data_IF_067005598871
#
_entry.id   IF_067005598871
#
_cell.length_a   1.000
_cell.length_b   1.000
_cell.length_c   1.000
_cell.angle_alpha   90.00
_cell.angle_beta   90.00
_cell.angle_gamma   90.00
#
_symmetry.space_group_name_H-M   'P 1'
#
loop_
_entity.id
_entity.type
_entity.pdbx_description
1 polymer ?
#
# COMPACT_ATOMS: atom_id res chain seq x y z
N UNK A 1 16.55 -23.00 18.70
CA UNK A 1 16.39 -24.08 17.91
C UNK A 1 15.39 -24.08 16.68
N UNK A 2 14.40 -23.62 16.72
CA UNK A 2 13.60 -23.36 15.24
C UNK A 2 14.43 -22.22 14.31
N UNK A 3 15.14 -21.60 14.56
CA UNK A 3 15.95 -20.72 13.46
C UNK A 3 17.27 -21.36 12.92
N UNK A 4 18.06 -22.51 13.86
CA UNK A 4 19.09 -23.19 13.33
C UNK A 4 18.98 -24.24 11.84
N UNK A 5 17.78 -24.95 11.87
CA UNK A 5 17.08 -25.74 11.08
C UNK A 5 16.50 -24.79 10.11
N UNK A 6 16.54 -23.92 9.95
CA UNK A 6 15.72 -22.53 8.95
C UNK A 6 17.12 -22.10 7.76
N UNK A 7 18.03 -22.00 8.49
CA UNK A 7 19.18 -21.54 8.43
C UNK A 7 19.71 -22.75 7.86
N UNK A 8 20.02 -24.04 7.66
CA UNK A 8 20.41 -24.67 7.16
C UNK A 8 19.68 -25.69 6.07
N UNK A 9 18.28 -25.49 5.85
CA UNK A 9 17.67 -25.45 4.75
C UNK A 9 17.66 -24.51 3.69
N UNK A 10 17.89 -23.18 4.00
CA UNK A 10 17.85 -21.71 3.27
C UNK A 10 19.54 -22.27 2.59
N UNK A 11 20.48 -22.71 3.24
CA UNK A 11 21.88 -23.01 2.62
C UNK A 11 22.07 -24.36 2.14
N UNK A 12 21.17 -24.96 2.01
CA UNK A 12 21.01 -26.16 1.48
C UNK A 12 20.23 -25.77 0.04
N UNK A 13 19.49 -24.98 0.03
CA UNK A 13 18.75 -24.84 -1.40
C UNK A 13 19.82 -23.45 -1.90
N UNK A 14 20.66 -22.59 -1.38
CA UNK A 14 21.37 -22.35 -2.29
C UNK A 14 22.66 -22.93 -3.10
N UNK A 15 23.38 -23.54 -1.53
CA UNK A 15 24.60 -24.37 -2.64
C UNK A 15 23.71 -25.67 -3.59
N UNK A 16 22.78 -26.10 -3.65
CA UNK A 16 22.18 -26.45 -5.28
C UNK A 16 21.70 -25.79 -5.99
N UNK A 17 21.99 -24.01 -6.02
CA UNK A 17 21.73 -23.01 -7.16
C UNK A 17 22.92 -23.94 -8.22
N UNK A 18 22.33 -24.27 -9.59
CA UNK A 18 23.93 -24.63 -10.33
C UNK A 18 23.73 -22.93 -11.11
N UNK A 19 23.34 -22.06 -11.20
CA UNK A 19 23.47 -20.88 -11.59
C UNK A 19 24.78 -20.12 -10.33
N UNK A 20 26.04 -20.05 -10.31
CA UNK A 20 26.68 -19.21 -9.55
C UNK A 20 26.42 -17.67 -9.59
N UNK A 21 25.71 -17.19 -10.30
CA UNK A 21 25.24 -15.85 -9.83
C UNK A 21 24.12 -15.77 -8.94
N UNK A 22 22.97 -16.24 -9.06
CA UNK A 22 22.05 -16.87 -8.22
C UNK A 22 22.11 -17.45 -6.90
N UNK A 23 23.50 -18.47 -7.08
CA UNK A 23 24.36 -18.77 -5.87
C UNK A 23 24.58 -18.00 -4.94
N UNK A 24 25.63 -16.58 -5.52
CA UNK A 24 26.06 -15.59 -4.76
C UNK A 24 25.23 -14.56 -4.28
N UNK A 25 23.76 -14.52 -5.05
CA UNK A 25 22.92 -13.39 -4.41
C UNK A 25 22.08 -14.15 -3.35
N UNK A 26 21.52 -15.45 -3.16
CA UNK A 26 21.67 -16.28 -1.96
C UNK A 26 22.51 -16.25 -0.96
N UNK A 27 23.77 -16.47 -1.13
CA UNK A 27 24.52 -16.29 -0.12
C UNK A 27 24.51 -14.91 0.65
N UNK A 28 24.69 -13.54 -0.52
CA UNK A 28 24.03 -12.61 0.23
C UNK A 28 22.84 -12.32 0.98
N UNK A 29 22.06 -12.81 0.51
CA UNK A 29 20.54 -13.09 1.38
C UNK A 29 20.84 -13.44 2.84
N UNK A 30 21.27 -14.53 2.48
CA UNK A 30 21.30 -15.44 4.05
C UNK A 30 21.92 -14.64 5.34
N UNK A 31 23.05 -13.67 4.74
CA UNK A 31 24.11 -12.92 5.84
C UNK A 31 23.82 -11.44 5.58
N UNK A 32 22.19 -11.65 4.68
CA UNK A 32 21.26 -10.20 5.53
C UNK A 32 21.76 -9.22 4.49
N UNK A 33 22.85 -9.32 3.82
CA UNK A 33 23.62 -8.26 2.87
C UNK A 33 22.18 -7.39 1.43
N UNK A 34 22.44 -6.75 1.78
CA UNK A 34 21.61 -6.08 0.56
C UNK A 34 21.72 -6.26 -0.74
N UNK A 35 20.65 -6.41 -1.91
CA UNK A 35 20.89 -6.92 -3.05
C UNK A 35 20.71 -5.90 -3.71
N UNK A 36 21.46 -5.15 -4.76
CA UNK A 36 21.42 -4.17 -5.68
C UNK A 36 20.59 -4.48 -7.01
N UNK A 37 20.30 -3.67 -7.68
CA UNK A 37 19.58 -3.42 -9.10
C UNK A 37 19.35 -4.48 -9.82
N UNK A 38 20.89 -4.58 -10.18
CA UNK A 38 21.09 -6.02 -11.27
C UNK A 38 20.74 -7.46 -10.46
N UNK A 39 20.94 -7.63 -9.58
CA UNK A 39 20.84 -8.94 -8.59
C UNK A 39 19.50 -9.25 -8.81
N UNK A 40 18.84 -8.20 -8.42
CA UNK A 40 17.19 -7.83 -8.20
C UNK A 40 16.46 -8.44 -9.86
N UNK A 41 16.73 -8.10 -10.74
CA UNK A 41 16.55 -7.77 -12.21
C UNK A 41 16.85 -9.54 -12.59
N UNK A 42 18.46 -10.01 -12.30
CA UNK A 42 18.50 -11.72 -12.50
C UNK A 42 17.83 -12.32 -11.92
N UNK A 43 17.39 -12.12 -10.35
CA UNK A 43 16.48 -12.94 -9.86
C UNK A 43 14.98 -12.83 -10.41
N UNK A 44 14.04 -11.74 -10.76
CA UNK A 44 13.33 -12.12 -11.77
C UNK A 44 13.51 -12.55 -12.75
N UNK A 45 14.40 -12.28 -13.42
CA UNK A 45 14.29 -12.28 -14.89
C UNK A 45 14.49 -14.02 -15.20
N UNK A 46 15.40 -14.89 -14.09
CA UNK A 46 15.99 -15.84 -14.48
C UNK A 46 15.98 -17.26 -13.24
N UNK A 47 15.97 -16.81 -12.27
CA UNK A 47 15.79 -17.51 -11.01
C UNK A 47 14.33 -18.35 -11.15
N UNK A 48 14.23 -19.68 -10.94
CA UNK A 48 13.26 -20.64 -10.62
C UNK A 48 12.31 -19.75 -9.53
N UNK A 49 10.92 -20.21 -9.53
CA UNK A 49 10.20 -19.41 -8.47
C UNK A 49 10.29 -19.58 -6.92
N UNK A 50 10.58 -21.47 -7.27
CA UNK A 50 11.23 -21.71 -6.22
C UNK A 50 12.05 -20.99 -5.48
N UNK A 51 13.27 -21.18 -5.57
CA UNK A 51 14.17 -20.32 -5.33
C UNK A 51 14.30 -19.05 -5.04
N UNK A 52 13.56 -18.12 -5.46
CA UNK A 52 13.02 -16.70 -5.10
C UNK A 52 12.10 -16.90 -4.24
N UNK A 53 11.32 -17.52 -4.07
CA UNK A 53 10.65 -17.71 -3.22
C UNK A 53 10.74 -18.55 -1.91
N UNK A 54 12.15 -19.71 -1.65
CA UNK A 54 12.21 -19.82 -0.61
C UNK A 54 13.25 -18.32 0.16
N UNK A 55 14.19 -17.87 -1.17
CA UNK A 55 14.84 -16.71 -0.09
C UNK A 55 14.08 -15.16 0.52
N UNK A 56 13.03 -15.28 -0.34
CA UNK A 56 12.07 -14.53 -0.16
C UNK A 56 10.93 -14.63 1.94
N UNK A 57 10.84 -15.91 1.31
CA UNK A 57 10.39 -16.45 2.99
C UNK A 57 11.16 -16.44 4.12
N UNK A 58 12.37 -17.27 4.01
CA UNK A 58 13.54 -17.29 4.30
C UNK A 58 14.05 -15.51 5.09
N UNK A 59 13.60 -14.58 4.39
CA UNK A 59 13.46 -13.17 4.74
C UNK A 59 12.68 -12.68 5.16
N UNK A 60 11.23 -13.30 5.24
CA UNK A 60 10.34 -12.94 5.92
C UNK A 60 9.89 -13.22 7.13
N UNK A 61 10.76 -14.44 7.11
CA UNK A 61 10.90 -15.06 8.66
C UNK A 61 11.86 -15.02 9.63
N UNK A 62 12.84 -14.14 9.02
CA UNK A 62 14.32 -13.57 9.69
C UNK A 62 13.70 -12.01 10.01
N UNK A 63 12.75 -11.69 9.81
CA UNK A 63 12.24 -10.22 10.18
C UNK A 63 10.81 -10.20 11.10
N UNK A 64 10.02 -11.55 11.01
CA UNK A 64 8.49 -11.65 11.32
C UNK A 64 8.54 -12.58 11.90
N UNK A 65 9.60 -13.51 12.25
CA UNK A 65 8.77 -15.10 12.53
C UNK A 65 8.00 -15.71 12.18
N UNK A 66 7.25 -16.50 12.28
CA UNK A 66 5.82 -17.38 12.20
C UNK A 66 4.89 -16.10 12.14
N UNK A 67 4.95 -14.63 12.36
CA UNK A 67 3.37 -13.99 12.60
C UNK A 67 3.49 -13.81 10.87
N UNK A 68 2.32 -13.25 10.34
CA UNK A 68 1.36 -12.90 9.44
C UNK A 68 1.02 -11.63 10.15
N UNK A 69 0.96 -10.67 9.22
CA UNK A 69 -0.05 -9.74 9.63
C UNK A 69 -1.13 -9.13 8.64
N UNK A 70 -2.33 -8.40 9.20
CA UNK A 70 -3.43 -8.14 8.55
C UNK A 70 -4.10 -6.77 8.65
N UNK A 71 -4.49 -6.42 7.93
CA UNK A 71 -5.18 -5.08 8.36
C UNK A 71 -7.27 -5.83 8.75
N UNK A 72 -8.01 -5.26 9.48
CA UNK A 72 -9.27 -4.84 8.98
C UNK A 72 -9.67 -4.04 8.53
N UNK A 73 -9.66 -3.08 7.31
CA UNK A 73 -10.29 -2.24 7.18
C UNK A 73 -11.56 -1.79 6.38
N UNK A 74 -12.29 -0.86 6.33
CA UNK A 74 -13.22 -0.49 4.86
C UNK A 74 -13.04 1.02 4.41
N UNK A 75 -13.13 1.09 3.80
CA UNK A 75 -13.22 1.76 2.35
C UNK A 75 -13.97 3.16 2.39
N UNK A 76 -13.67 4.61 2.27
CA UNK A 76 -14.12 5.54 2.35
C UNK A 76 -13.86 5.95 0.73
N UNK A 77 -14.54 6.10 -0.16
CA UNK A 77 -14.30 6.39 -1.28
C UNK A 77 -15.47 7.73 -1.39
N UNK A 78 -14.69 9.00 -1.47
CA UNK A 78 -15.12 9.89 -1.23
C UNK A 78 -16.05 10.68 -2.55
N UNK A 79 -15.90 10.00 -3.88
CA UNK A 79 -16.36 10.51 -5.55
C UNK A 79 -15.70 9.54 -5.79
N UNK A 80 -16.72 9.25 -7.21
CA UNK A 80 -16.14 8.95 -8.27
C UNK A 80 -15.79 9.65 -9.34
N UNK A 81 -15.75 11.21 -9.21
CA UNK A 81 -15.71 12.13 -10.20
C UNK A 81 -14.17 12.21 -10.40
N UNK A 82 -13.61 12.67 -11.27
CA UNK A 82 -12.54 12.51 -11.59
C UNK A 82 -11.95 13.76 -12.78
N UNK A 83 -11.19 14.05 -12.81
CA UNK A 83 -10.58 15.22 -13.54
C UNK A 83 -9.67 14.66 -14.77
N UNK A 84 -8.92 13.26 -14.35
CA UNK A 84 -8.51 12.51 -14.97
C UNK A 84 -9.10 11.75 -15.63
N UNK A 85 -8.24 11.29 -17.02
CA UNK A 85 -8.69 10.23 -17.84
C UNK A 85 -7.50 9.14 -17.78
N UNK A 86 -7.81 8.07 -17.02
CA UNK A 86 -6.91 6.91 -16.85
C UNK A 86 -7.59 5.68 -17.59
N UNK A 87 -6.23 5.06 -18.62
CA UNK A 87 -6.96 4.13 -19.57
C UNK A 87 -7.45 3.03 -18.68
N UNK A 88 -6.83 2.41 -17.38
CA UNK A 88 -7.26 1.19 -16.71
C UNK A 88 -8.28 1.53 -15.72
N UNK A 89 -8.66 2.60 -15.73
CA UNK A 89 -9.65 2.87 -14.19
C UNK A 89 -11.40 3.09 -15.27
N UNK A 90 -11.75 1.76 -15.02
CA UNK A 90 -13.26 1.89 -14.96
C UNK A 90 -14.02 2.48 -13.94
N UNK A 91 -13.81 3.12 -13.03
CA UNK A 91 -14.66 3.10 -11.82
C UNK A 91 -14.64 4.97 -12.13
N UNK A 92 -13.76 5.68 -12.78
CA UNK A 92 -14.08 7.16 -12.79
C UNK A 92 -15.02 7.58 -14.32
N UNK A 93 -15.63 8.61 -13.37
CA UNK A 93 -16.42 9.34 -14.08
C UNK A 93 -15.96 10.91 -14.14
N UNK A 94 -15.72 10.95 -16.20
CA UNK A 94 -15.08 12.65 -15.81
C UNK A 94 -16.12 13.45 -15.32
N UNK A 95 -14.85 14.81 -15.08
CA UNK A 95 -15.63 16.10 -14.61
C UNK A 95 -16.62 16.64 -15.16
N UNK A 96 -16.88 16.19 -17.07
CA UNK A 96 -17.92 16.68 -17.53
C UNK A 96 -18.82 15.89 -17.70
N UNK A 97 -19.07 14.60 -16.87
CA UNK A 97 -20.48 13.44 -16.50
C UNK A 97 -19.95 13.24 -15.15
N UNK A 98 -20.22 14.19 -14.30
CA UNK A 98 -20.21 14.11 -12.85
C UNK A 98 -21.70 13.56 -12.58
N UNK A 99 -22.66 14.09 -13.46
CA UNK A 99 -24.06 14.20 -13.06
C UNK A 99 -24.48 12.24 -13.15
N UNK A 100 -23.52 11.63 -13.84
CA UNK A 100 -23.34 10.13 -14.36
C UNK A 100 -22.68 9.26 -12.49
N UNK A 101 -21.98 10.44 -11.64
CA UNK A 101 -21.29 9.76 -10.52
C UNK A 101 -21.91 10.37 -9.25
N UNK A 102 -21.01 9.61 -8.33
CA UNK A 102 -21.28 10.53 -7.13
C UNK A 102 -20.46 11.36 -6.06
N UNK A 103 -20.96 12.04 -5.32
CA UNK A 103 -19.87 13.16 -4.91
C UNK A 103 -20.43 12.90 -2.99
N UNK A 104 -19.90 12.63 -2.45
CA UNK A 104 -20.35 12.44 -0.61
C UNK A 104 -19.81 13.64 0.13
N UNK A 105 -20.83 14.14 0.97
CA UNK A 105 -20.71 14.87 1.73
C UNK A 105 -19.68 14.55 3.27
N UNK A 106 -18.97 15.22 3.94
CA UNK A 106 -18.43 14.66 5.41
C UNK A 106 -19.05 14.30 6.15
N UNK A 107 -20.29 14.24 6.14
CA UNK A 107 -21.55 13.83 7.28
C UNK A 107 -21.73 12.36 6.26
N UNK A 108 -21.98 12.31 5.03
CA UNK A 108 -22.28 10.67 4.95
C UNK A 108 -21.11 10.24 4.94
N UNK A 109 -19.71 10.56 4.54
CA UNK A 109 -18.62 9.72 5.10
C UNK A 109 -19.01 9.23 6.91
N UNK A 110 -18.48 10.09 7.20
CA UNK A 110 -18.68 9.86 8.95
C UNK A 110 -19.63 9.20 8.86
N UNK A 111 -20.87 8.88 8.58
CA UNK A 111 -21.87 8.13 8.60
C UNK A 111 -21.51 6.58 7.91
N UNK A 112 -21.03 6.11 7.62
CA UNK A 112 -19.96 5.54 6.67
C UNK A 112 -18.87 5.03 8.07
N UNK A 113 -18.03 5.98 8.66
CA UNK A 113 -17.42 5.89 9.54
C UNK A 113 -17.97 5.36 11.22
N UNK A 114 -19.14 5.96 11.09
CA UNK A 114 -19.96 5.78 12.39
C UNK A 114 -20.82 3.97 12.81
N UNK A 115 -20.85 3.12 11.30
CA UNK A 115 -20.94 1.84 10.96
C UNK A 115 -20.99 0.98 11.60
N UNK A 116 -18.74 1.21 11.77
CA UNK A 116 -17.84 0.49 12.54
C UNK A 116 -17.53 0.59 13.87
N UNK A 117 -18.13 1.45 14.73
CA UNK A 117 -18.32 1.39 16.09
C UNK A 117 -18.51 0.18 16.86
N UNK A 118 -17.85 -0.23 17.57
CA UNK A 118 -17.53 -1.48 18.34
C UNK A 118 -17.32 -2.48 17.16
N UNK A 119 -17.17 -2.60 16.27
CA UNK A 119 -16.53 -3.29 15.46
C UNK A 119 -14.63 -3.31 15.29
N UNK A 120 -14.12 -4.13 15.37
CA UNK A 120 -12.81 -4.79 15.43
C UNK A 120 -12.23 -4.27 14.23
N UNK A 121 -12.29 -2.70 13.73
CA UNK A 121 -11.88 -2.43 12.20
C UNK A 121 -10.39 -1.56 12.60
N UNK A 122 -9.51 -2.05 12.51
CA UNK A 122 -8.15 -0.96 12.76
C UNK A 122 -7.86 0.37 11.82
N UNK A 123 -8.56 0.38 10.38
CA UNK A 123 -7.93 0.67 9.60
C UNK A 123 -9.58 1.75 8.48
N UNK A 124 -9.09 2.97 8.25
CA UNK A 124 -10.25 3.22 7.05
C UNK A 124 -9.23 3.69 6.09
N UNK A 125 -9.46 3.00 4.71
CA UNK A 125 -8.64 3.38 3.61
C UNK A 125 -9.32 4.51 2.57
N UNK A 126 -8.93 5.65 2.32
CA UNK A 126 -9.44 6.56 1.51
C UNK A 126 -8.98 7.07 0.52
N UNK A 127 -9.75 6.61 -0.70
CA UNK A 127 -9.39 6.72 -2.31
C UNK A 127 -10.42 7.14 -2.87
N UNK A 128 -10.29 7.80 -3.79
CA UNK A 128 -11.86 8.41 -5.05
C UNK A 128 -11.09 8.85 -6.45
N UNK A 129 -12.31 9.45 -6.91
CA UNK A 129 -11.48 9.88 -7.90
C UNK A 129 -11.15 11.74 -7.32
N UNK A 130 -10.50 12.35 -8.40
CA UNK A 130 -9.99 13.44 -7.83
C UNK A 130 -10.70 14.61 -8.57
N UNK A 131 -11.39 15.06 -7.20
CA UNK A 131 -12.34 16.13 -7.79
C UNK A 131 -12.40 17.56 -7.85
N UNK A 132 -12.55 18.09 -8.55
CA UNK A 132 -11.88 19.80 -8.54
C UNK A 132 -12.43 20.93 -7.71
N UNK A 133 -13.48 20.19 -6.81
CA UNK A 133 -13.92 21.22 -5.90
C UNK A 133 -13.70 20.52 -4.10
N UNK A 134 -13.47 19.03 -4.28
CA UNK A 134 -13.20 18.77 -2.76
C UNK A 134 -10.99 18.88 -3.40
N UNK A 135 -10.92 19.33 -2.64
CA UNK A 135 -9.58 20.64 -1.84
C UNK A 135 -8.86 19.95 -1.04
N UNK A 136 -8.17 20.37 -0.47
CA UNK A 136 -6.96 19.77 0.51
C UNK A 136 -7.72 19.73 1.53
N UNK A 137 -8.18 20.96 2.16
CA UNK A 137 -9.12 21.62 3.42
C UNK A 137 -10.21 20.88 3.33
N UNK A 138 -10.97 20.38 2.40
CA UNK A 138 -11.76 20.01 2.56
C UNK A 138 -11.21 18.26 3.01
N UNK A 139 -10.79 17.60 2.69
CA UNK A 139 -9.75 16.24 3.37
C UNK A 139 -9.61 16.69 4.79
N UNK A 140 -8.64 17.45 4.95
CA UNK A 140 -8.29 18.23 6.25
C UNK A 140 -9.48 18.17 7.37
N UNK A 141 -10.51 18.46 7.31
CA UNK A 141 -12.22 18.72 8.34
C UNK A 141 -12.22 17.26 7.90
N UNK A 142 -12.54 16.32 6.77
CA UNK A 142 -12.70 14.52 7.33
C UNK A 142 -11.73 14.10 8.02
N UNK A 143 -10.05 14.35 7.85
CA UNK A 143 -9.46 13.80 9.08
C UNK A 143 -9.25 14.23 10.10
N UNK A 144 -9.68 15.10 9.96
CA UNK A 144 -10.25 15.98 11.64
C UNK A 144 -11.40 15.33 12.29
N UNK A 145 -12.77 15.11 11.81
CA UNK A 145 -13.28 14.48 11.93
C UNK A 145 -13.66 13.21 12.63
N UNK A 146 -13.01 12.40 11.60
CA UNK A 146 -12.46 11.01 11.55
C UNK A 146 -11.58 11.14 13.15
N UNK A 147 -10.68 11.81 13.08
CA UNK A 147 -10.13 11.43 14.59
C UNK A 147 -10.51 11.99 15.62
N UNK A 148 -11.17 12.86 15.72
CA UNK A 148 -11.96 13.46 17.15
C UNK A 148 -12.83 12.30 17.01
N UNK A 149 -13.69 11.09 16.48
CA UNK A 149 -14.86 10.29 16.69
C UNK A 149 -13.80 8.68 16.97
N UNK A 150 -12.83 8.70 16.07
CA UNK A 150 -11.97 7.41 16.22
C UNK A 150 -10.78 7.70 16.00
N UNK A 151 -10.74 8.01 17.58
CA UNK A 151 -8.99 8.55 17.65
C UNK A 151 -7.65 7.12 17.35
N UNK A 152 -8.13 5.98 17.55
CA UNK A 152 -7.46 4.87 17.67
C UNK A 152 -7.63 4.59 16.13
N UNK A 153 -8.12 5.02 15.19
CA UNK A 153 -8.55 4.51 13.26
C UNK A 153 -7.08 5.12 12.50
N UNK A 154 -6.29 3.72 12.38
CA UNK A 154 -5.43 4.41 11.21
C UNK A 154 -6.21 4.59 9.78
N UNK A 155 -5.56 5.83 9.61
CA UNK A 155 -5.94 6.26 7.99
C UNK A 155 -4.77 6.13 7.42
N UNK A 156 -5.43 5.45 6.01
CA UNK A 156 -4.46 5.43 5.06
C UNK A 156 -5.34 6.03 3.82
N UNK A 157 -4.70 7.54 3.63
CA UNK A 157 -5.43 8.75 3.17
C UNK A 157 -4.51 8.92 2.06
N UNK A 158 -4.94 8.87 0.71
CA UNK A 158 -4.65 9.05 -0.42
C UNK A 158 -3.55 8.40 -1.59
N UNK A 159 -4.01 8.68 -2.75
CA UNK A 159 -2.65 8.25 -3.95
C UNK A 159 -1.94 9.32 -3.75
N UNK A 160 -0.63 8.64 -4.01
CA UNK A 160 0.51 9.94 -4.89
C UNK A 160 -0.40 11.61 -5.96
N UNK A 161 -0.95 10.57 -6.78
CA UNK A 161 -1.85 11.52 -7.65
C UNK A 161 -3.10 12.10 -7.02
N UNK A 162 -3.78 12.13 -5.79
CA UNK A 162 -4.50 13.06 -5.71
C UNK A 162 -3.71 13.47 -4.66
N UNK A 163 -2.20 13.36 -3.93
CA UNK A 163 -2.33 14.54 -3.19
C UNK A 163 -1.24 15.54 -3.79
N UNK A 164 -0.92 15.12 -5.33
CA UNK A 164 -0.47 16.18 -5.78
C UNK A 164 -0.62 17.33 -6.46
N UNK A 165 -2.33 16.66 -6.40
CA UNK A 165 -3.49 17.74 -6.91
C UNK A 165 -3.62 18.62 -6.54
N UNK A 166 -3.82 18.02 -4.86
CA UNK A 166 -4.23 19.02 -3.94
C UNK A 166 -3.71 19.87 -3.49
N UNK A 167 -2.33 19.31 -3.63
CA UNK A 167 -0.90 20.20 -3.34
C UNK A 167 -0.80 21.67 -4.29
N UNK A 168 -0.80 21.10 -5.38
CA UNK A 168 -0.87 21.92 -6.43
C UNK A 168 -2.23 22.83 -6.37
N UNK A 169 -3.03 22.68 -6.61
CA UNK A 169 -4.56 23.26 -6.15
C UNK A 169 -4.18 24.64 -4.89
N UNK A 170 -4.03 24.00 -3.91
CA UNK A 170 -3.32 24.87 -2.86
C UNK A 170 -2.47 25.84 -2.70
N UNK A 171 -1.44 25.45 -4.04
CA UNK A 171 -0.15 26.41 -4.30
C UNK A 171 0.59 25.94 -3.14
N UNK A 172 0.71 24.66 -2.40
CA UNK A 172 1.72 24.36 -2.00
C UNK A 172 2.99 23.16 -2.41
N UNK A 173 3.93 23.55 -2.19
CA UNK A 173 5.04 22.55 -2.46
C UNK A 173 4.62 20.97 -1.73
N UNK A 174 5.33 19.96 -2.44
CA UNK A 174 5.03 18.17 -1.57
C UNK A 174 5.29 18.37 -0.02
N UNK A 175 6.11 19.40 0.62
CA UNK A 175 7.02 19.54 1.43
C UNK A 175 5.93 20.33 2.55
N UNK A 176 5.65 21.30 1.78
CA UNK A 176 4.10 22.11 2.55
C UNK A 176 3.31 21.41 3.05
N UNK A 177 2.63 20.46 2.22
CA UNK A 177 1.51 19.91 1.36
C UNK A 177 1.31 18.38 2.81
#
# INVERSE_FOLDING_TARGET
>A
MAMDMKMEEIQEIVSKQPDKMLRRIGEKIIVGERIFFDEAVLLFKKAPLAFTGALANYKRESLHGNRTYFNRNFHIEPTNVCVFSCAFCSYSRLYAHRDEGWELSIDQMMEKVKKYDGKPVTEVHIVGGVHPKMNLYFFIDLLQNIKAHRPDLHIKGFTAVELDYMFRKAKLSVKEG
#
